data_IF_824189892097
#
_entry.id   IF_824189892097
#
_cell.length_a   1.000
_cell.length_b   1.000
_cell.length_c   1.000
_cell.angle_alpha   90.00
_cell.angle_beta   90.00
_cell.angle_gamma   90.00
#
_symmetry.space_group_name_H-M   'P 1'
#
loop_
_entity.id
_entity.type
_entity.pdbx_description
1 polymer ?
#
# COMPACT_ATOMS: atom_id res chain seq x y z
N UNK A 1 4.34 29.42 41.95
CA UNK A 1 3.21 28.54 40.96
C UNK A 1 4.10 29.03 39.54
N UNK A 2 4.63 27.87 39.07
CA UNK A 2 5.34 27.98 37.71
C UNK A 2 4.24 27.42 36.85
N UNK A 3 3.89 27.95 35.91
CA UNK A 3 3.35 28.04 34.60
C UNK A 3 3.83 26.62 33.94
N UNK A 4 2.95 25.57 33.58
CA UNK A 4 3.16 24.85 33.03
C UNK A 4 3.64 24.68 31.36
N UNK A 5 4.88 24.52 30.57
CA UNK A 5 5.86 24.21 29.82
C UNK A 5 4.34 24.25 28.97
N UNK A 6 4.20 24.81 27.55
CA UNK A 6 3.37 24.39 27.09
C UNK A 6 4.38 23.65 25.41
N UNK A 7 3.90 22.67 25.14
CA UNK A 7 4.75 21.86 24.62
C UNK A 7 5.02 23.07 22.69
N UNK A 8 6.43 22.94 22.74
CA UNK A 8 7.07 23.98 21.93
C UNK A 8 5.92 23.42 20.11
N UNK A 9 5.64 24.69 19.71
CA UNK A 9 4.68 24.44 18.49
C UNK A 9 6.00 24.05 17.21
N UNK A 10 5.95 23.00 16.74
CA UNK A 10 6.53 22.56 15.81
C UNK A 10 7.22 23.41 14.86
N UNK A 11 7.92 23.59 14.50
CA UNK A 11 8.26 24.90 13.54
C UNK A 11 7.96 24.75 11.92
N UNK A 12 7.38 25.60 11.40
CA UNK A 12 6.61 25.23 10.23
C UNK A 12 7.45 24.98 9.32
N UNK A 13 6.89 23.95 8.60
CA UNK A 13 7.69 22.65 7.46
C UNK A 13 7.66 23.79 6.52
N UNK A 14 8.98 23.90 5.60
CA UNK A 14 9.03 24.13 4.42
C UNK A 14 7.88 23.51 3.41
N UNK A 15 7.31 24.57 2.48
CA UNK A 15 6.21 24.25 1.71
C UNK A 15 6.79 24.66 0.26
N UNK A 16 6.53 24.24 -0.78
CA UNK A 16 7.19 24.63 -1.93
C UNK A 16 5.96 23.91 -2.90
N UNK A 17 5.53 25.00 -3.90
CA UNK A 17 4.51 24.56 -5.22
C UNK A 17 5.17 23.23 -5.98
N UNK A 18 4.69 22.58 -6.55
CA UNK A 18 5.70 21.32 -7.16
C UNK A 18 6.25 21.80 -8.29
N UNK A 19 5.23 23.14 -8.95
CA UNK A 19 6.49 23.57 -10.24
C UNK A 19 7.38 23.89 -9.80
N UNK A 20 7.98 24.56 -8.16
CA UNK A 20 8.82 25.84 -8.07
C UNK A 20 10.69 24.75 -8.31
N UNK A 21 11.17 25.38 -8.63
CA UNK A 21 12.21 24.86 -9.48
C UNK A 21 13.25 23.73 -8.71
N UNK A 22 13.39 24.58 -7.21
CA UNK A 22 13.92 23.51 -6.08
C UNK A 22 13.09 22.16 -5.95
N UNK A 23 11.99 22.08 -6.20
CA UNK A 23 10.91 21.15 -5.57
C UNK A 23 10.78 19.97 -7.29
N UNK A 24 11.06 20.91 -8.54
CA UNK A 24 11.40 19.96 -9.71
C UNK A 24 12.84 19.12 -9.76
N UNK A 25 14.11 20.06 -9.10
CA UNK A 25 15.15 19.58 -8.83
C UNK A 25 15.52 18.64 -8.17
N UNK A 26 14.63 18.79 -7.10
CA UNK A 26 14.75 17.37 -5.92
C UNK A 26 14.16 16.20 -6.24
N UNK A 27 13.17 15.93 -7.21
CA UNK A 27 12.47 15.52 -7.59
C UNK A 27 13.01 14.14 -9.21
N UNK A 28 13.81 15.42 -9.65
CA UNK A 28 14.52 15.07 -10.82
C UNK A 28 15.65 13.94 -10.15
N UNK A 29 16.52 14.59 -8.84
CA UNK A 29 17.51 13.63 -8.85
C UNK A 29 17.01 12.53 -8.11
N UNK A 30 16.04 12.73 -7.44
CA UNK A 30 15.66 11.41 -6.87
C UNK A 30 15.08 10.42 -7.54
N UNK A 31 14.14 10.66 -8.67
CA UNK A 31 13.72 9.45 -9.75
C UNK A 31 15.01 9.31 -10.57
N UNK A 32 15.83 10.32 -11.06
CA UNK A 32 17.05 9.86 -11.77
C UNK A 32 18.56 9.00 -11.11
N UNK A 33 17.90 8.66 -9.72
CA UNK A 33 19.12 8.25 -8.79
C UNK A 33 20.38 8.61 -8.36
N UNK A 34 20.49 10.39 -8.93
CA UNK A 34 21.65 10.98 -8.67
C UNK A 34 21.74 11.35 -7.29
N UNK A 35 22.54 9.78 -6.68
CA UNK A 35 22.79 10.03 -5.36
C UNK A 35 23.54 11.30 -4.77
N UNK A 36 24.56 11.52 -5.64
CA UNK A 36 25.84 12.87 -5.16
C UNK A 36 24.71 13.98 -5.24
N UNK A 37 24.17 14.41 -6.08
CA UNK A 37 23.49 15.87 -6.15
C UNK A 37 22.86 15.57 -5.14
N UNK A 38 21.83 14.42 -4.76
CA UNK A 38 21.02 14.74 -3.62
C UNK A 38 21.42 15.01 -2.07
N UNK A 39 22.62 14.31 -1.79
CA UNK A 39 24.13 14.65 -0.98
C UNK A 39 24.46 16.25 -0.66
N UNK A 40 24.49 16.85 -1.74
CA UNK A 40 24.80 18.05 -1.99
C UNK A 40 23.68 18.62 -1.39
N UNK A 41 22.37 18.61 -2.07
CA UNK A 41 21.33 19.37 -2.13
C UNK A 41 20.72 19.30 -0.13
N UNK A 42 20.46 17.97 0.22
CA UNK A 42 20.95 18.52 1.67
C UNK A 42 21.80 18.88 2.62
N UNK A 43 22.93 18.77 2.18
CA UNK A 43 24.26 19.47 2.55
C UNK A 43 23.94 20.81 2.74
N UNK A 44 23.10 21.48 1.81
CA UNK A 44 23.41 22.96 1.12
C UNK A 44 21.89 22.78 2.19
N UNK A 45 20.87 22.25 1.65
CA UNK A 45 20.15 23.21 2.51
C UNK A 45 19.38 21.48 2.91
N UNK A 46 19.20 21.00 4.43
CA UNK A 46 18.95 20.47 5.16
C UNK A 46 17.57 20.08 5.20
N UNK A 47 16.67 21.43 5.26
CA UNK A 47 15.23 21.34 5.30
C UNK A 47 14.27 21.03 4.31
N UNK A 48 15.14 20.53 3.05
CA UNK A 48 14.74 19.39 1.79
C UNK A 48 14.29 18.20 2.08
N UNK A 49 14.56 17.61 3.06
CA UNK A 49 14.39 15.96 3.64
C UNK A 49 13.03 16.14 3.63
N UNK A 50 12.82 17.23 4.35
CA UNK A 50 10.87 17.17 4.85
C UNK A 50 10.02 18.20 4.44
N UNK A 51 10.74 18.69 3.02
CA UNK A 51 9.84 19.61 2.25
C UNK A 51 8.18 19.08 2.07
N UNK A 52 7.65 20.31 1.92
CA UNK A 52 6.05 20.02 1.98
C UNK A 52 5.88 20.10 -0.07
N UNK A 53 5.64 18.84 -0.92
CA UNK A 53 5.81 19.69 -2.36
C UNK A 53 3.44 19.84 -2.63
N UNK A 54 3.40 20.78 -3.04
CA UNK A 54 2.09 20.94 -2.71
C UNK A 54 1.47 21.08 -4.60
N UNK A 55 0.40 20.73 -4.62
CA UNK A 55 -0.44 21.28 -6.12
C UNK A 55 0.08 20.09 -7.40
N UNK A 56 0.42 18.72 -6.75
CA UNK A 56 0.56 17.71 -7.65
C UNK A 56 -0.87 17.35 -7.94
N UNK A 57 -0.78 16.72 -9.15
CA UNK A 57 -1.56 15.65 -10.00
C UNK A 57 -2.06 14.17 -9.09
N UNK A 58 -3.26 15.20 -8.79
CA UNK A 58 -4.00 13.13 -7.80
C UNK A 58 -3.92 13.44 -6.16
N UNK A 59 -3.17 14.45 -6.01
CA UNK A 59 -3.28 14.85 -4.45
C UNK A 59 -4.15 16.23 -4.37
N UNK A 60 -5.22 16.15 -4.20
CA UNK A 60 -6.72 17.00 -4.16
C UNK A 60 -6.44 18.05 -2.73
N UNK A 61 -5.73 18.91 -2.40
CA UNK A 61 -5.57 19.52 -0.91
C UNK A 61 -4.24 18.80 -0.06
N UNK A 62 -3.46 18.02 -0.78
CA UNK A 62 -2.30 17.33 -0.05
C UNK A 62 -1.01 17.39 -0.72
N UNK A 63 -0.24 17.15 -0.06
CA UNK A 63 1.01 17.53 -0.03
C UNK A 63 2.11 15.90 -0.58
N UNK A 64 2.96 16.26 -1.42
CA UNK A 64 3.88 15.19 -1.12
C UNK A 64 5.27 15.52 0.03
N UNK A 65 6.13 14.76 -0.04
CA UNK A 65 7.45 14.48 0.89
C UNK A 65 8.21 13.94 -0.69
N UNK A 66 9.70 14.07 -0.17
CA UNK A 66 10.56 13.79 -0.90
C UNK A 66 10.79 11.94 -0.89
N UNK A 67 10.14 11.49 -0.03
CA UNK A 67 9.85 10.48 0.62
C UNK A 67 8.44 9.40 -0.34
N UNK A 68 7.86 10.46 -0.30
CA UNK A 68 6.85 10.16 -1.18
C UNK A 68 7.26 10.33 -3.02
N UNK A 69 7.74 11.14 -3.50
CA UNK A 69 8.44 11.02 -4.50
C UNK A 69 9.35 9.84 -4.70
N UNK A 70 9.86 9.30 -4.01
CA UNK A 70 11.01 8.26 -4.07
C UNK A 70 10.34 6.87 -4.00
N UNK A 71 9.55 7.21 -3.88
CA UNK A 71 8.03 5.37 -3.56
C UNK A 71 7.09 5.78 -4.75
N UNK A 72 7.15 7.12 -5.40
CA UNK A 72 6.18 7.14 -6.37
C UNK A 72 5.85 6.18 -7.44
N UNK A 73 4.50 6.27 -8.21
CA UNK A 73 4.34 5.53 -9.36
C UNK A 73 5.13 6.25 -10.65
N UNK A 74 5.75 4.89 -11.49
CA UNK A 74 5.77 3.45 -11.70
C UNK A 74 6.34 3.00 -10.32
N UNK A 75 7.11 3.38 -9.40
CA UNK A 75 8.29 2.64 -8.70
C UNK A 75 9.67 2.19 -9.22
N UNK A 76 10.53 1.59 -8.62
CA UNK A 76 11.28 0.64 -9.20
C UNK A 76 12.42 1.89 -9.79
N UNK A 77 12.13 3.18 -9.25
CA UNK A 77 13.40 4.25 -9.91
C UNK A 77 14.92 4.25 -9.33
N UNK A 78 16.01 4.52 -10.21
CA UNK A 78 16.94 4.09 -10.15
C UNK A 78 17.73 4.18 -8.34
N UNK A 79 18.48 3.83 -7.84
CA UNK A 79 18.73 4.06 -6.53
C UNK A 79 18.02 4.54 -5.66
N UNK A 80 16.51 3.91 -5.54
CA UNK A 80 15.46 4.91 -4.43
C UNK A 80 15.58 4.32 -3.61
N UNK A 81 16.40 3.15 -2.85
CA UNK A 81 16.11 2.36 -1.23
C UNK A 81 17.17 3.34 -1.06
N UNK A 82 18.77 3.76 -1.84
CA UNK A 82 19.73 4.52 -0.92
C UNK A 82 19.39 5.69 -0.97
N UNK A 83 18.67 6.37 -1.76
CA UNK A 83 17.86 7.76 -1.87
C UNK A 83 16.71 8.20 -0.68
N UNK A 84 16.03 6.98 0.04
CA UNK A 84 15.21 6.90 1.29
C UNK A 84 15.90 6.71 2.22
N UNK A 85 17.28 5.68 2.53
CA UNK A 85 18.23 6.25 3.44
C UNK A 85 18.56 7.47 3.91
N UNK A 86 19.03 8.11 2.75
CA UNK A 86 20.29 9.22 2.92
C UNK A 86 18.91 10.33 3.13
N UNK A 87 17.66 10.22 2.85
CA UNK A 87 16.35 11.23 3.05
C UNK A 87 16.70 11.39 4.49
N UNK A 88 16.05 9.98 5.23
CA UNK A 88 15.93 9.53 6.32
C UNK A 88 17.14 10.14 7.34
N UNK A 89 18.53 9.64 7.00
CA UNK A 89 19.19 10.30 7.99
C UNK A 89 19.87 11.71 7.46
N UNK A 90 18.83 12.73 7.05
CA UNK A 90 19.11 14.07 6.85
C UNK A 90 17.65 14.20 7.48
N UNK A 91 17.20 13.41 8.41
CA UNK A 91 15.86 14.05 9.60
C UNK A 91 14.26 13.94 8.41
N UNK A 92 14.20 13.15 7.43
CA UNK A 92 13.38 12.97 6.42
C UNK A 92 12.22 11.92 7.91
N UNK A 93 10.73 12.11 7.88
CA UNK A 93 10.20 11.39 8.37
C UNK A 93 9.53 10.51 8.07
N UNK A 94 9.68 9.39 8.20
CA UNK A 94 9.17 7.82 7.02
C UNK A 94 7.41 7.56 7.36
N UNK A 95 6.90 8.46 8.42
CA UNK A 95 5.66 8.57 8.83
C UNK A 95 4.50 9.28 8.42
N UNK A 96 5.30 10.28 7.69
CA UNK A 96 4.92 11.86 7.33
C UNK A 96 3.50 11.21 6.06
N UNK A 97 2.35 11.87 6.20
CA UNK A 97 1.21 12.16 5.83
C UNK A 97 1.11 12.98 4.63
N UNK A 98 0.47 12.88 3.10
CA UNK A 98 0.30 13.39 2.39
C UNK A 98 -0.75 14.49 2.32
N UNK A 99 -1.16 14.39 3.56
CA UNK A 99 -2.07 15.32 3.85
C UNK A 99 -3.44 15.67 2.82
N UNK A 100 -4.57 16.28 3.20
CA UNK A 100 -5.55 15.84 2.36
C UNK A 100 -7.11 14.43 2.91
N UNK A 101 -7.94 14.10 1.98
CA UNK A 101 -8.30 13.45 2.09
C UNK A 101 -7.81 12.01 1.87
N UNK A 102 -7.83 11.32 2.99
CA UNK A 102 -7.25 9.71 3.23
C UNK A 102 -5.92 10.08 3.22
N UNK A 103 -5.02 10.56 3.93
CA UNK A 103 -3.46 10.87 4.02
C UNK A 103 -2.91 9.44 3.77
N UNK A 104 -1.82 9.61 2.81
CA UNK A 104 -1.01 8.45 2.67
C UNK A 104 -0.12 8.39 3.46
N UNK A 105 1.32 7.87 3.64
CA UNK A 105 2.59 7.40 3.94
C UNK A 105 3.11 7.13 2.61
N UNK A 106 4.77 7.63 2.72
CA UNK A 106 5.36 7.06 1.80
C UNK A 106 5.42 5.34 1.58
N UNK A 107 5.42 4.53 2.83
CA UNK A 107 4.88 3.10 2.65
C UNK A 107 3.82 2.43 2.39
N UNK A 108 2.66 3.35 2.40
CA UNK A 108 1.17 3.40 1.14
C UNK A 108 1.79 3.44 -0.14
N UNK A 109 2.42 4.57 -0.87
CA UNK A 109 2.93 4.58 -2.41
C UNK A 109 3.86 2.83 -2.36
N UNK A 110 5.11 2.76 -1.74
CA UNK A 110 5.35 1.60 -1.93
C UNK A 110 4.37 0.39 -2.34
N UNK A 111 3.62 0.22 -1.23
CA UNK A 111 2.83 -0.95 -1.10
C UNK A 111 1.81 -0.47 -2.42
N UNK A 112 1.66 0.18 -2.83
CA UNK A 112 0.86 0.57 -4.20
C UNK A 112 1.18 0.03 -5.68
N UNK A 113 3.15 0.55 -4.95
CA UNK A 113 4.27 -0.11 -6.56
C UNK A 113 4.33 -1.17 -6.58
N UNK A 114 4.33 -2.00 -5.50
CA UNK A 114 5.33 -3.45 -5.37
C UNK A 114 6.13 -3.60 -5.64
N UNK A 115 6.86 -1.98 -5.35
CA UNK A 115 8.18 -1.66 -4.89
C UNK A 115 8.85 -2.35 -3.34
N UNK A 116 9.34 -3.32 -3.28
CA UNK A 116 10.15 -4.16 -2.32
C UNK A 116 11.67 -3.36 -1.90
N UNK A 117 11.97 -2.79 -2.78
CA UNK A 117 13.53 -2.63 -1.92
C UNK A 117 13.53 -1.09 -1.38
N UNK A 118 12.44 -0.52 -1.83
CA UNK A 118 11.81 0.77 -1.06
C UNK A 118 11.00 0.46 -0.05
N UNK A 119 10.12 0.04 -0.14
CA UNK A 119 9.34 -0.55 0.74
C UNK A 119 10.18 -1.15 2.17
N UNK A 120 11.27 -1.93 1.66
CA UNK A 120 12.08 -2.51 2.56
C UNK A 120 13.30 -1.16 3.30
N UNK A 121 13.80 -0.32 2.69
CA UNK A 121 14.21 0.83 3.18
C UNK A 121 13.02 2.19 4.32
N UNK A 122 12.59 2.05 3.63
CA UNK A 122 11.06 2.71 4.60
C UNK A 122 11.15 2.31 5.81
N UNK A 123 10.69 1.05 6.12
CA UNK A 123 10.83 -0.07 7.05
C UNK A 123 11.68 0.17 8.04
N UNK A 124 13.23 -0.35 7.31
CA UNK A 124 14.15 -0.15 7.97
C UNK A 124 14.62 1.03 8.78
N UNK A 125 14.21 2.52 8.02
CA UNK A 125 14.03 3.98 8.31
C UNK A 125 13.09 4.24 9.37
N UNK A 126 11.96 3.09 9.98
CA UNK A 126 11.47 3.03 10.95
C UNK A 126 9.62 3.87 10.72
N UNK A 127 9.11 3.48 8.91
CA UNK A 127 7.65 3.21 8.66
C UNK A 127 6.91 2.19 9.60
N UNK A 128 5.98 3.07 9.82
CA UNK A 128 4.68 1.97 10.81
C UNK A 128 4.42 1.32 10.14
N UNK A 129 3.81 0.28 10.26
CA UNK A 129 3.38 -0.69 9.51
C UNK A 129 1.70 -1.08 9.27
N UNK A 130 1.02 -0.22 10.21
CA UNK A 130 -0.52 -0.01 10.50
C UNK A 130 -0.76 1.15 10.60
N UNK A 131 -0.15 2.58 9.89
CA UNK A 131 -0.72 4.00 9.84
C UNK A 131 -1.85 4.06 8.72
N UNK A 132 -3.01 3.71 9.47
CA UNK A 132 -4.49 4.25 9.18
C UNK A 132 -4.62 5.19 8.17
N UNK A 133 -5.39 4.88 7.12
CA UNK A 133 -5.56 6.11 5.82
C UNK A 133 -5.86 5.47 4.16
N UNK A 134 -4.49 5.76 3.54
CA UNK A 134 -4.73 5.43 2.27
C UNK A 134 -5.76 5.45 1.10
N UNK A 135 -5.92 4.81 0.28
CA UNK A 135 -6.76 4.72 -0.37
C UNK A 135 -7.38 3.60 -0.34
N UNK A 136 -6.89 2.39 0.14
CA UNK A 136 -7.82 1.54 0.77
C UNK A 136 -8.02 1.22 1.94
N UNK A 137 -6.93 1.63 2.61
CA UNK A 137 -6.39 1.01 4.23
C UNK A 137 -5.21 1.86 4.60
N UNK A 138 -4.59 0.27 5.57
CA UNK A 138 -3.60 0.30 5.72
C UNK A 138 -2.66 0.18 4.60
N UNK A 139 -1.17 0.25 4.72
CA UNK A 139 -0.32 -0.29 3.85
C UNK A 139 -0.44 -1.83 3.07
N UNK A 140 -1.06 -2.03 3.93
CA UNK A 140 -1.18 -4.09 3.87
C UNK A 140 -2.52 -4.29 2.95
N UNK A 141 -3.43 -3.30 3.46
CA UNK A 141 -4.95 -3.10 2.43
C UNK A 141 -4.50 -2.87 1.16
N UNK A 142 -3.89 -1.52 1.55
CA UNK A 142 -3.17 -1.00 -0.19
C UNK A 142 -2.24 -1.78 -1.31
N UNK A 143 -1.12 -2.46 -0.08
CA UNK A 143 -0.67 -3.75 -1.30
C UNK A 143 -1.47 -4.87 -1.60
N UNK A 144 -2.29 -5.13 -1.17
CA UNK A 144 -3.36 -6.41 -1.11
C UNK A 144 -4.17 -6.21 -2.75
N UNK A 145 -4.91 -4.75 -2.06
CA UNK A 145 -5.94 -4.30 -2.84
C UNK A 145 -5.05 -4.34 -4.63
N UNK A 146 -4.22 -3.49 -4.33
CA UNK A 146 -3.52 -3.19 -5.87
C UNK A 146 -2.61 -4.27 -6.32
N UNK A 147 -3.04 -6.13 -5.59
CA UNK A 147 -2.30 -6.74 -6.30
C UNK A 147 -0.60 -6.71 -6.11
N UNK A 148 -0.18 -5.95 -4.64
CA UNK A 148 1.01 -5.68 -4.87
C UNK A 148 1.79 -7.09 -3.84
N UNK A 149 1.74 -8.12 -4.20
CA UNK A 149 2.08 -9.21 -3.19
C UNK A 149 3.71 -9.61 -2.91
N UNK A 150 4.40 -8.36 -3.24
CA UNK A 150 5.76 -9.02 -2.35
C UNK A 150 5.82 -8.16 -1.71
N UNK A 151 5.34 -6.96 -1.97
CA UNK A 151 5.33 -5.80 -0.44
C UNK A 151 4.60 -6.46 0.33
N UNK A 152 2.58 -6.78 0.20
CA UNK A 152 2.07 -7.16 1.05
C UNK A 152 3.03 -8.39 2.15
N UNK A 153 3.61 -9.40 1.26
CA UNK A 153 4.27 -10.50 2.04
C UNK A 153 5.13 -9.85 2.67
N UNK A 154 6.00 -8.88 2.48
CA UNK A 154 7.02 -8.01 3.08
C UNK A 154 6.35 -7.74 4.46
N UNK A 155 5.46 -6.82 4.48
CA UNK A 155 4.50 -5.94 5.75
C UNK A 155 3.95 -7.86 6.79
N UNK A 156 3.92 -8.35 6.18
CA UNK A 156 3.38 -9.82 7.22
C UNK A 156 4.87 -10.24 8.04
N UNK A 157 5.79 -10.34 7.14
CA UNK A 157 7.01 -10.97 7.56
C UNK A 157 7.68 -9.77 8.74
N UNK A 158 7.77 -8.45 8.36
CA UNK A 158 7.84 -7.76 9.59
C UNK A 158 6.88 -7.23 10.57
N UNK A 159 5.61 -7.87 10.86
CA UNK A 159 4.88 -8.05 11.62
C UNK A 159 3.66 -7.12 11.23
N UNK A 160 2.74 -6.85 10.28
CA UNK A 160 1.79 -6.28 10.15
C UNK A 160 0.68 -7.47 10.36
N UNK A 161 0.17 -6.68 11.10
CA UNK A 161 -1.22 -7.75 11.74
C UNK A 161 -1.92 -8.38 10.37
N UNK A 162 -2.31 -9.64 10.27
CA UNK A 162 -3.27 -10.02 9.43
C UNK A 162 -4.33 -10.54 10.41
N UNK A 163 -5.72 -9.63 10.66
CA UNK A 163 -6.99 -9.75 11.26
C UNK A 163 -7.83 -9.75 10.60
N UNK A 164 -8.04 -9.62 9.18
CA UNK A 164 -9.13 -9.75 8.47
C UNK A 164 -9.08 -11.24 8.07
N UNK A 165 -10.20 -11.49 7.66
CA UNK A 165 -10.31 -12.86 6.43
C UNK A 165 -9.96 -12.78 5.40
N UNK A 166 -10.17 -11.51 4.34
CA UNK A 166 -9.78 -11.54 3.34
C UNK A 166 -8.03 -11.23 2.99
N UNK A 167 -7.23 -10.71 4.46
CA UNK A 167 -6.03 -10.11 4.26
C UNK A 167 -5.32 -12.01 3.97
N UNK A 168 -6.10 -13.37 5.13
CA UNK A 168 -5.36 -13.91 5.31
C UNK A 168 -5.76 -15.01 3.93
N UNK A 169 -7.09 -14.72 3.43
CA UNK A 169 -7.49 -15.44 2.07
C UNK A 169 -6.35 -14.99 0.75
N UNK A 170 -6.75 -13.84 0.89
CA UNK A 170 -5.30 -12.77 -0.21
C UNK A 170 -3.96 -13.69 -0.87
N UNK A 171 -3.72 -13.73 0.82
CA UNK A 171 -2.07 -14.15 1.50
C UNK A 171 -1.98 -15.52 0.77
N UNK A 172 -3.34 -16.40 0.57
CA UNK A 172 -2.81 -17.81 0.59
C UNK A 172 -2.59 -18.59 2.37
N UNK A 173 -2.88 -17.96 3.51
CA UNK A 173 -2.62 -18.55 4.63
C UNK A 173 -3.42 -20.13 5.14
N UNK A 174 -2.78 -20.71 5.03
CA UNK A 174 -3.72 -21.87 5.50
C UNK A 174 -4.47 -22.43 6.99
N UNK A 175 -3.83 -21.74 7.87
CA UNK A 175 -4.62 -21.62 9.57
C UNK A 175 -5.36 -20.37 9.72
N UNK A 176 -4.78 -18.95 9.19
CA UNK A 176 -5.30 -18.09 9.68
C UNK A 176 -6.74 -17.90 9.25
N UNK A 177 -7.37 -18.18 8.00
CA UNK A 177 -8.63 -18.57 7.61
C UNK A 177 -9.57 -19.15 8.40
N UNK A 178 -9.27 -20.01 9.05
CA UNK A 178 -9.96 -20.89 10.14
C UNK A 178 -10.15 -20.61 11.07
N UNK A 179 -9.16 -19.81 12.02
CA UNK A 179 -9.31 -18.89 13.10
C UNK A 179 -9.78 -18.05 13.24
N UNK A 180 -9.89 -17.15 11.85
CA UNK A 180 -10.92 -15.91 11.92
C UNK A 180 -12.22 -16.37 11.91
N UNK A 181 -12.25 -17.41 10.80
CA UNK A 181 -13.89 -18.21 10.70
C UNK A 181 -14.68 -18.58 11.81
N UNK A 182 -13.62 -19.28 12.85
CA UNK A 182 -14.01 -18.93 14.13
C UNK A 182 -14.19 -18.30 15.23
N UNK A 183 -13.96 -17.20 14.66
CA UNK A 183 -13.31 -15.65 15.62
C UNK A 183 -15.25 -15.01 16.15
N UNK A 184 -15.26 -14.55 17.13
CA UNK A 184 -16.50 -13.68 17.97
C UNK A 184 -16.00 -12.41 17.44
N UNK A 185 -16.91 -11.54 16.88
CA UNK A 185 -17.84 -12.11 16.34
C UNK A 185 -17.65 -12.92 14.89
N UNK A 186 -18.91 -13.82 14.70
CA UNK A 186 -18.65 -14.69 13.44
C UNK A 186 -18.07 -13.80 12.27
N UNK A 187 -17.48 -13.83 11.06
CA UNK A 187 -17.59 -13.21 10.16
C UNK A 187 -18.61 -13.29 9.39
N UNK A 188 -19.55 -12.14 8.54
CA UNK A 188 -20.70 -12.31 8.04
C UNK A 188 -20.42 -12.82 6.83
N UNK A 189 -21.92 -13.18 6.29
CA UNK A 189 -21.87 -13.67 4.61
C UNK A 189 -20.90 -12.61 3.62
N UNK A 190 -21.05 -11.48 4.00
CA UNK A 190 -20.54 -10.55 3.17
C UNK A 190 -18.77 -10.25 3.66
N UNK A 191 -18.10 -10.84 4.46
CA UNK A 191 -17.04 -10.93 4.97
C UNK A 191 -16.26 -12.28 4.22
N UNK A 192 -17.04 -13.30 4.24
CA UNK A 192 -17.17 -14.74 3.87
C UNK A 192 -16.33 -14.34 1.64
N UNK A 193 -17.54 -13.70 1.66
CA UNK A 193 -17.88 -13.12 -0.22
C UNK A 193 -16.64 -12.93 -0.35
N UNK A 194 -15.98 -11.32 0.39
CA UNK A 194 -15.29 -11.05 0.09
C UNK A 194 -13.77 -11.53 0.27
N UNK A 195 -13.68 -12.24 1.24
CA UNK A 195 -12.49 -12.93 1.23
C UNK A 195 -12.52 -14.16 0.49
N UNK A 196 -13.34 -14.93 -0.29
CA UNK A 196 -13.11 -15.41 -1.34
C UNK A 196 -12.90 -15.02 -2.64
N UNK A 197 -13.48 -13.57 -3.06
CA UNK A 197 -13.02 -12.09 -3.80
C UNK A 197 -11.65 -12.28 -3.96
N UNK A 198 -11.27 -11.99 -2.48
CA UNK A 198 -9.46 -11.53 -2.50
C UNK A 198 -8.91 -12.97 -2.43
N UNK A 199 -9.25 -14.60 -2.18
CA UNK A 199 -8.40 -15.28 -2.28
C UNK A 199 -7.90 -15.42 -3.77
N UNK A 200 -9.26 -15.33 -4.56
CA UNK A 200 -8.91 -15.56 -6.28
C UNK A 200 -8.52 -14.48 -6.97
N UNK A 201 -8.40 -13.42 -6.39
CA UNK A 201 -7.25 -11.85 -6.61
C UNK A 201 -6.08 -12.40 -6.30
N UNK A 202 -5.85 -12.99 -5.31
CA UNK A 202 -3.90 -13.27 -5.06
C UNK A 202 -4.03 -14.72 -5.53
N UNK A 203 -4.77 -15.07 -6.46
CA UNK A 203 -4.41 -16.52 -7.18
C UNK A 203 -4.45 -18.00 -6.18
N UNK A 204 -5.01 -17.63 -4.90
CA UNK A 204 -5.19 -18.97 -4.00
C UNK A 204 -6.47 -19.97 -3.80
N UNK A 205 -6.34 -20.86 -4.78
CA UNK A 205 -7.14 -21.65 -4.54
C UNK A 205 -7.59 -22.66 -3.62
N UNK A 206 -6.45 -22.93 -2.67
CA UNK A 206 -7.36 -23.37 -1.85
C UNK A 206 -7.81 -22.79 -0.47
N UNK A 207 -7.71 -21.60 -0.53
CA UNK A 207 -8.75 -20.48 0.25
C UNK A 207 -9.60 -20.52 -0.42
N UNK A 208 -9.69 -20.13 -1.66
CA UNK A 208 -11.20 -20.30 -1.99
C UNK A 208 -11.43 -21.41 -2.06
N UNK A 209 -10.98 -22.47 -2.26
CA UNK A 209 -11.93 -23.94 -2.49
C UNK A 209 -12.80 -23.98 -0.14
N UNK A 210 -11.98 -23.41 0.53
CA UNK A 210 -12.50 -23.47 2.30
C UNK A 210 -13.49 -22.04 2.10
N UNK A 211 -13.60 -21.13 1.39
CA UNK A 211 -14.60 -20.62 1.40
C UNK A 211 -15.16 -20.57 1.05
N UNK A 212 -15.39 -21.13 -0.25
CA UNK A 212 -16.47 -22.08 -0.77
C UNK A 212 -17.33 -22.58 0.30
N UNK A 213 -16.82 -23.39 0.65
CA UNK A 213 -17.15 -24.72 1.58
C UNK A 213 -17.79 -23.87 2.85
N UNK A 214 -17.31 -23.06 3.24
CA UNK A 214 -17.94 -21.93 4.19
C UNK A 214 -18.97 -21.22 4.00
N UNK A 215 -19.26 -21.42 2.80
CA UNK A 215 -20.62 -20.81 2.27
C UNK A 215 -20.50 -19.37 1.50
N UNK A 216 -19.26 -19.36 0.57
CA UNK A 216 -19.18 -17.95 -0.14
C UNK A 216 -20.03 -18.20 -1.63
N UNK A 217 -20.82 -16.92 -1.73
CA UNK A 217 -21.26 -16.88 -3.02
C UNK A 217 -20.60 -17.12 -4.19
N UNK A 218 -20.03 -18.06 -4.71
CA UNK A 218 -19.27 -18.16 -6.08
C UNK A 218 -19.46 -17.16 -7.37
N UNK A 219 -20.22 -16.51 -7.31
CA UNK A 219 -20.39 -15.34 -8.07
C UNK A 219 -20.78 -13.98 -7.71
N UNK A 220 -20.54 -14.26 -6.47
CA UNK A 220 -20.70 -12.76 -5.49
C UNK A 220 -19.89 -11.68 -6.02
N UNK A 221 -20.44 -10.49 -5.79
CA UNK A 221 -18.89 -9.34 -5.95
C UNK A 221 -18.84 -8.33 -5.12
N UNK A 222 -17.78 -7.86 -4.33
CA UNK A 222 -17.39 -6.95 -2.92
C UNK A 222 -17.96 -5.80 -3.96
N UNK A 223 -18.50 -4.28 -2.74
CA UNK A 223 -18.95 -3.78 -3.53
C UNK A 223 -18.27 -2.44 -4.35
N UNK A 224 -16.99 -2.72 -3.64
CA UNK A 224 -15.59 -1.78 -4.78
C UNK A 224 -15.42 -2.54 -5.80
N UNK A 225 -15.71 -4.16 -6.66
CA UNK A 225 -15.29 -4.25 -7.17
C UNK A 225 -16.16 -4.25 -9.00
N UNK A 226 -17.17 -3.59 -8.37
CA UNK A 226 -17.87 -2.56 -9.77
C UNK A 226 -18.55 -3.97 -10.29
N UNK A 227 -19.39 -5.20 -10.05
CA UNK A 227 -20.17 -5.82 -9.96
C UNK A 227 -19.14 -7.13 -10.59
N UNK A 228 -17.36 -7.13 -10.64
CA UNK A 228 -16.53 -8.13 -11.32
C UNK A 228 -16.78 -9.09 -9.81
N UNK A 229 -17.19 -10.06 -10.59
CA UNK A 229 -17.27 -11.43 -9.91
C UNK A 229 -15.50 -11.87 -9.75
N UNK A 230 -15.49 -13.09 -9.12
CA UNK A 230 -14.28 -13.89 -8.70
C UNK A 230 -13.54 -14.37 -10.11
N UNK A 231 -14.20 -15.02 -10.73
CA UNK A 231 -13.79 -15.10 -12.49
C UNK A 231 -13.00 -14.30 -13.36
N UNK A 232 -13.98 -12.66 -12.47
CA UNK A 232 -13.17 -11.59 -13.36
C UNK A 232 -11.84 -11.36 -12.56
N UNK A 233 -11.72 -11.56 -11.30
CA UNK A 233 -10.32 -11.27 -10.61
C UNK A 233 -9.06 -12.33 -10.88
N UNK A 234 -9.47 -13.49 -11.78
CA UNK A 234 -8.99 -14.08 -12.19
C UNK A 234 -7.89 -14.05 -13.54
N UNK A 235 -8.43 -12.79 -13.81
CA UNK A 235 -8.04 -12.93 -15.64
C UNK A 235 -7.56 -12.14 -15.71
N UNK A 236 -6.04 -13.16 -16.20
CA UNK A 236 -5.05 -12.59 -16.67
C UNK A 236 -3.94 -13.30 -17.24
N UNK A 237 -2.61 -13.27 -17.90
CA UNK A 237 -1.54 -13.82 -18.45
C UNK A 237 -0.74 -15.12 -17.54
N UNK A 238 -1.23 -15.51 -15.92
CA UNK A 238 -0.40 -16.04 -15.11
C UNK A 238 -1.20 -17.67 -15.52
N UNK A 239 -0.58 -18.84 -15.53
CA UNK A 239 -0.82 -20.29 -15.64
C UNK A 239 -1.56 -20.59 -14.82
N UNK A 240 -1.54 -20.50 -13.28
CA UNK A 240 -1.47 -20.20 -11.73
C UNK A 240 -3.22 -20.04 -11.92
N UNK A 241 -3.73 -18.76 -12.06
CA UNK A 241 -4.99 -17.93 -12.59
C UNK A 241 -5.63 -18.90 -13.38
N UNK A 242 -4.91 -19.30 -14.66
CA UNK A 242 -5.97 -19.86 -16.16
C UNK A 242 -6.47 -21.26 -15.09
N UNK A 243 -5.60 -21.90 -14.64
CA UNK A 243 -6.28 -23.48 -13.72
C UNK A 243 -6.90 -22.88 -12.65
N UNK A 244 -7.11 -21.78 -11.75
CA UNK A 244 -8.18 -21.30 -10.70
C UNK A 244 -9.24 -20.78 -11.81
N UNK A 245 -9.19 -19.94 -12.85
CA UNK A 245 -10.47 -19.48 -13.85
C UNK A 245 -11.28 -21.15 -14.40
N UNK A 246 -10.39 -21.95 -14.70
CA UNK A 246 -10.65 -23.44 -15.48
C UNK A 246 -11.91 -23.82 -14.07
N UNK A 247 -11.35 -23.75 -12.91
CA UNK A 247 -11.57 -24.46 -11.53
C UNK A 247 -12.88 -24.03 -11.28
N UNK A 248 -13.01 -22.32 -11.27
CA UNK A 248 -14.28 -21.71 -11.18
C UNK A 248 -15.35 -21.88 -12.02
N UNK A 249 -14.76 -21.52 -12.89
CA UNK A 249 -16.13 -22.23 -14.19
C UNK A 249 -16.74 -23.74 -14.20
N UNK A 250 -15.73 -24.73 -13.68
CA UNK A 250 -15.98 -26.12 -13.42
C UNK A 250 -17.16 -26.12 -12.28
N UNK A 251 -17.28 -24.96 -11.35
CA UNK A 251 -17.99 -24.59 -9.79
C UNK A 251 -19.06 -23.59 -10.37
N UNK A 252 -19.30 -23.03 -11.84
CA UNK A 252 -20.51 -22.62 -12.04
C UNK A 252 -20.43 -20.14 -11.96
N UNK A 253 -19.03 -20.33 -11.86
CA UNK A 253 -18.79 -19.13 -12.18
C UNK A 253 -19.07 -18.00 -13.30
N UNK A 254 -19.26 -17.20 -13.08
CA UNK A 254 -19.84 -16.75 -14.72
C UNK A 254 -19.05 -15.12 -14.53
N UNK A 255 -18.43 -14.22 -15.58
CA UNK A 255 -18.23 -13.17 -15.60
C UNK A 255 -18.98 -12.34 -15.07
N UNK A 256 -18.94 -11.19 -14.17
CA UNK A 256 -20.06 -10.07 -13.93
C UNK A 256 -19.95 -9.09 -15.29
N UNK A 257 -21.28 -8.81 -14.70
CA UNK A 257 -21.75 -7.33 -15.99
C UNK A 257 -21.19 -6.10 -15.67
N UNK A 258 -19.65 -6.11 -15.08
CA UNK A 258 -18.92 -5.20 -14.58
C UNK A 258 -17.79 -4.63 -15.94
N UNK A 259 -18.10 -3.23 -16.50
CA UNK A 259 -17.46 -3.00 -17.46
C UNK A 259 -16.42 -2.16 -17.73
#
# INVERSE_FOLDING_TARGET
MSSPDTPGEAAPKLTLPHGDPVAVELTRVIHGGDLDALRRLLAERPELASVRMIGRKGIEGGWGTPLHAAADWPGYFPAAPAAVALLVDAGADPNADSGGYRPETPLHFAASTDDLEVAVALIDGGADLETPGGSIGTQLDNAIGYGCWHVARLLVERGAPVDALWHAAALGMITRPDELLAATPTPTKEDVNEAFWQACHGGQRRAAERLLAAGAGINASPGYANNKTALDAVAGPDTRRDLLGSWLRDHGATPGDGE
#
